data_IF_287278154916
#
_entry.id   IF_287278154916
#
_cell.length_a   1.000
_cell.length_b   1.000
_cell.length_c   1.000
_cell.angle_alpha   90.00
_cell.angle_beta   90.00
_cell.angle_gamma   90.00
#
_symmetry.space_group_name_H-M   'P 1'
#
loop_
_entity.id
_entity.type
_entity.pdbx_description
1 polymer ?
#
# COMPACT_ATOMS: atom_id res chain seq x y z
N UNK A 1 13.59 -14.83 -5.31
CA UNK A 1 13.13 -14.92 -3.64
C UNK A 1 12.86 -14.23 -3.48
N UNK A 2 13.93 -12.72 -3.40
CA UNK A 2 13.73 -11.59 -2.11
C UNK A 2 12.29 -10.86 -2.63
N UNK A 3 11.94 -10.56 -3.66
CA UNK A 3 10.34 -10.11 -4.21
C UNK A 3 9.03 -11.23 -3.84
N UNK A 4 9.14 -11.98 -3.73
CA UNK A 4 8.68 -13.44 -2.73
C UNK A 4 8.18 -13.00 -1.50
N UNK A 5 9.29 -13.04 -0.81
CA UNK A 5 9.54 -12.78 0.71
C UNK A 5 8.75 -11.55 0.91
N UNK A 6 9.34 -10.37 0.27
CA UNK A 6 8.52 -9.41 -0.01
C UNK A 6 7.30 -9.08 0.27
N UNK A 7 6.23 -9.90 -1.20
CA UNK A 7 5.53 -9.90 -1.11
C UNK A 7 4.19 -10.58 0.03
N UNK A 8 5.11 -11.49 0.89
CA UNK A 8 4.76 -12.77 1.51
C UNK A 8 4.04 -11.30 3.06
N UNK A 9 5.42 -10.72 3.25
CA UNK A 9 5.41 -10.13 4.32
C UNK A 9 4.78 -9.02 4.20
N UNK A 10 4.08 -8.41 3.07
CA UNK A 10 3.58 -6.84 2.60
C UNK A 10 1.98 -7.54 2.65
N UNK A 11 1.69 -8.55 1.90
CA UNK A 11 -0.06 -8.87 2.05
C UNK A 11 0.13 -9.10 3.60
N UNK A 12 0.52 -10.15 4.72
CA UNK A 12 0.18 -10.36 6.05
C UNK A 12 0.15 -9.04 6.71
N UNK A 13 1.19 -7.76 6.18
CA UNK A 13 1.29 -6.69 7.36
C UNK A 13 0.24 -5.94 6.74
N UNK A 14 -0.75 -5.53 5.38
CA UNK A 14 -1.71 -5.20 5.03
C UNK A 14 -3.08 -5.71 5.63
N UNK A 15 -2.55 -7.15 5.42
CA UNK A 15 -4.26 -8.25 6.32
C UNK A 15 -4.54 -7.62 7.74
N UNK A 16 -3.15 -7.12 8.48
CA UNK A 16 -3.11 -6.91 9.95
C UNK A 16 -3.67 -5.65 10.11
N UNK A 17 -3.46 -5.01 8.93
CA UNK A 17 -3.84 -3.59 9.05
C UNK A 17 -5.15 -2.95 8.40
N UNK A 18 -5.65 -3.72 7.60
CA UNK A 18 -7.28 -3.99 7.00
C UNK A 18 -8.07 -4.37 8.29
N UNK A 19 -7.83 -5.81 8.94
CA UNK A 19 -8.61 -6.01 10.12
C UNK A 19 -8.63 -5.15 11.37
N UNK A 20 -7.37 -4.70 11.65
CA UNK A 20 -7.54 -3.38 12.49
C UNK A 20 -8.68 -2.04 12.33
N UNK A 21 -8.55 -1.80 10.68
CA UNK A 21 -9.28 -0.63 10.97
C UNK A 21 -11.03 -1.04 10.67
N UNK A 22 -11.39 -2.04 10.24
CA UNK A 22 -12.79 -3.23 10.35
C UNK A 22 -12.96 -3.08 11.91
N UNK A 23 -11.90 -3.52 12.57
CA UNK A 23 -12.71 -3.87 13.89
C UNK A 23 -12.42 -2.37 14.93
N UNK A 24 -11.99 -0.97 14.28
CA UNK A 24 -12.12 -0.10 15.32
C UNK A 24 -13.68 0.13 14.34
N UNK A 25 -14.28 -0.19 13.17
CA UNK A 25 -15.16 0.02 12.77
C UNK A 25 -16.64 -0.79 13.39
N UNK A 26 -16.29 -1.44 14.63
CA UNK A 26 -16.84 -2.40 15.25
C UNK A 26 -17.80 -3.42 14.00
N UNK A 27 -17.21 -4.03 12.50
CA UNK A 27 -17.44 -5.05 11.82
C UNK A 27 -17.42 -6.65 12.68
N UNK A 28 -18.20 -7.23 11.91
CA UNK A 28 -18.69 -8.77 11.88
C UNK A 28 -16.98 -9.63 11.92
N UNK A 29 -16.94 -10.76 11.70
CA UNK A 29 -15.72 -11.18 11.59
C UNK A 29 -15.48 -11.17 10.21
N UNK A 30 -16.35 -11.34 9.33
CA UNK A 30 -16.64 -11.79 8.10
C UNK A 30 -16.19 -10.66 7.67
N UNK A 31 -17.01 -9.19 7.88
CA UNK A 31 -16.33 -8.43 7.24
C UNK A 31 -15.48 -7.63 7.47
N UNK A 32 -14.21 -7.88 8.79
CA UNK A 32 -12.85 -8.21 9.33
C UNK A 32 -11.85 -8.79 7.91
N UNK A 33 -12.32 -9.93 7.64
CA UNK A 33 -11.62 -11.15 6.68
C UNK A 33 -11.62 -10.16 5.54
N UNK A 34 -12.91 -9.96 5.31
CA UNK A 34 -13.47 -9.11 3.79
C UNK A 34 -12.46 -7.84 3.64
N UNK A 35 -12.29 -7.19 4.29
CA UNK A 35 -11.94 -5.37 4.58
C UNK A 35 -9.92 -5.67 4.49
N UNK A 36 -9.44 -6.92 5.67
CA UNK A 36 -8.42 -7.31 5.27
C UNK A 36 -7.40 -7.99 4.15
N UNK A 37 -8.63 -8.93 3.55
CA UNK A 37 -8.17 -9.33 2.06
C UNK A 37 -7.98 -8.41 0.70
N UNK A 38 -9.14 -7.69 0.69
CA UNK A 38 -9.36 -6.42 0.01
C UNK A 38 -8.23 -5.49 0.42
N UNK A 39 -7.26 -5.67 1.63
CA UNK A 39 -6.72 -4.30 1.25
C UNK A 39 -5.17 -4.46 1.22
N UNK A 40 -4.76 -6.22 1.47
CA UNK A 40 -3.47 -7.09 1.21
C UNK A 40 -3.78 -7.47 -0.35
N UNK A 41 -5.02 -7.61 -1.09
CA UNK A 41 -4.97 -7.98 -2.25
C UNK A 41 -5.48 -7.10 -3.15
N UNK A 42 -6.23 -6.14 -2.94
CA UNK A 42 -7.26 -5.28 -4.09
C UNK A 42 -6.00 -4.38 -4.72
N UNK A 43 -4.86 -3.97 -4.29
CA UNK A 43 -3.70 -2.91 -5.14
C UNK A 43 -3.49 -3.40 -6.56
N UNK A 44 -3.04 -5.08 -5.88
CA UNK A 44 -2.68 -5.66 -7.39
C UNK A 44 -3.33 -6.17 -8.17
N UNK A 45 -4.54 -6.63 -7.63
CA UNK A 45 -6.03 -6.42 -8.24
C UNK A 45 -6.11 -5.66 -9.69
N UNK A 46 -6.15 -4.23 -8.44
CA UNK A 46 -6.60 -3.27 -9.18
C UNK A 46 -5.51 -3.09 -10.89
N UNK A 47 -4.50 -2.87 -9.82
CA UNK A 47 -3.08 -3.41 -11.39
C UNK A 47 -3.85 -3.80 -12.57
N UNK A 48 -3.55 -5.11 -12.19
CA UNK A 48 -3.98 -6.41 -12.87
C UNK A 48 -4.80 -6.58 -13.72
N UNK A 49 -6.13 -5.71 -13.63
CA UNK A 49 -7.19 -5.82 -13.97
C UNK A 49 -6.87 -4.00 -15.38
N UNK A 50 -6.30 -3.00 -14.82
CA UNK A 50 -6.27 -2.19 -16.13
C UNK A 50 -4.82 -2.20 -16.72
N UNK A 51 -3.95 -3.07 -16.56
CA UNK A 51 -2.92 -3.42 -17.77
C UNK A 51 -2.92 -4.71 -18.18
N UNK A 52 -4.70 -5.64 -17.98
CA UNK A 52 -5.12 -6.53 -18.73
C UNK A 52 -4.23 -8.08 -18.16
N UNK A 53 -3.53 -7.87 -16.81
CA UNK A 53 -2.49 -9.29 -16.50
C UNK A 53 -3.53 -10.41 -15.94
N UNK A 54 -3.85 -11.18 -16.42
CA UNK A 54 -4.87 -12.20 -15.82
C UNK A 54 -4.24 -13.69 -16.21
N UNK A 55 -4.42 -14.16 -15.12
CA UNK A 55 -5.54 -14.43 -13.92
C UNK A 55 -4.87 -13.50 -12.93
N UNK A 56 -5.53 -13.01 -11.99
CA UNK A 56 -4.92 -12.01 -10.83
C UNK A 56 -4.33 -12.91 -9.99
N UNK A 57 -3.44 -12.80 -9.43
CA UNK A 57 -2.54 -13.19 -8.42
C UNK A 57 -2.95 -14.09 -7.62
N UNK A 58 -4.35 -13.77 -6.58
CA UNK A 58 -4.69 -14.71 -5.67
C UNK A 58 -5.66 -15.74 -6.27
N UNK A 59 -6.28 -15.36 -7.43
CA UNK A 59 -6.83 -16.83 -8.81
C UNK A 59 -5.94 -17.80 -8.66
N UNK A 60 -4.65 -17.41 -9.07
CA UNK A 60 -3.58 -18.03 -9.96
C UNK A 60 -2.94 -18.57 -8.44
N UNK A 61 -2.69 -18.39 -7.05
CA UNK A 61 -2.32 -18.87 -6.13
C UNK A 61 -3.45 -18.23 -5.07
N UNK A 62 -4.28 -19.74 -4.73
CA UNK A 62 -5.16 -19.32 -3.65
C UNK A 62 -4.96 -19.57 -1.76
N UNK A 63 -3.45 -19.67 -2.03
CA UNK A 63 -2.91 -19.69 -0.62
C UNK A 63 -2.61 -18.26 -0.16
N UNK A 64 -2.66 -17.42 -1.05
CA UNK A 64 -2.45 -15.71 -0.49
C UNK A 64 -3.73 -15.64 0.49
N UNK A 65 -4.96 -15.74 -0.18
CA UNK A 65 -6.77 -15.72 0.12
C UNK A 65 -6.27 -16.12 1.53
N UNK A 66 -6.09 -17.46 1.37
CA UNK A 66 -5.90 -17.90 2.67
C UNK A 66 -5.40 -17.58 3.52
N UNK A 67 -3.79 -16.79 3.48
CA UNK A 67 -3.07 -16.67 4.61
C UNK A 67 -3.13 -15.21 4.90
N UNK A 68 -3.62 -14.16 4.19
CA UNK A 68 -5.06 -12.66 4.31
C UNK A 68 -5.68 -13.12 5.17
N UNK A 69 -6.56 -14.34 4.79
CA UNK A 69 -7.61 -14.62 6.24
C UNK A 69 -7.15 -14.71 7.37
N UNK A 70 -6.49 -15.75 6.99
CA UNK A 70 -5.55 -16.26 8.67
C UNK A 70 -4.88 -15.53 9.43
N UNK A 71 -3.82 -14.05 8.70
CA UNK A 71 -3.71 -13.24 9.69
C UNK A 71 -5.13 -12.23 9.66
N UNK A 72 -5.39 -12.15 9.79
CA UNK A 72 -6.89 -10.89 9.69
C UNK A 72 -7.46 -11.99 11.08
N UNK A 73 -7.83 -13.45 10.91
CA UNK A 73 -8.10 -13.67 12.23
C UNK A 73 -7.38 -13.80 13.30
N UNK A 74 -6.21 -13.97 13.31
CA UNK A 74 -4.88 -14.01 13.97
C UNK A 74 -5.12 -12.43 14.79
N UNK A 75 -4.59 -11.46 14.00
CA UNK A 75 -5.28 -10.11 14.25
C UNK A 75 -6.60 -10.01 15.46
N UNK A 76 -7.65 -10.48 15.09
CA UNK A 76 -8.91 -10.58 15.92
C UNK A 76 -8.22 -11.07 17.64
N UNK A 77 -7.48 -11.74 17.32
CA UNK A 77 -7.42 -12.73 18.31
C UNK A 77 -6.17 -11.47 19.54
N UNK A 78 -5.18 -11.10 18.84
CA UNK A 78 -4.03 -10.27 19.24
C UNK A 78 -4.52 -8.79 19.38
N UNK A 79 -6.26 -8.32 18.93
CA UNK A 79 -6.24 -7.02 19.32
C UNK A 79 -6.02 -6.17 20.06
N UNK A 80 -6.55 -6.58 21.62
CA UNK A 80 -5.71 -5.89 22.76
C UNK A 80 -4.89 -5.59 23.12
N UNK A 81 -3.60 -5.95 22.48
CA UNK A 81 -2.32 -5.67 22.57
C UNK A 81 -2.19 -4.79 21.51
N UNK A 82 -2.36 -4.56 20.55
CA UNK A 82 -2.14 -3.80 19.64
C UNK A 82 -2.64 -2.42 19.53
N UNK A 83 -3.53 -2.27 20.52
CA UNK A 83 -3.83 -0.95 20.89
C UNK A 83 -2.29 -0.14 21.11
N UNK A 84 -1.74 -0.52 21.95
CA UNK A 84 -0.16 -0.01 21.93
C UNK A 84 0.66 -0.01 20.65
N UNK A 85 0.18 -0.58 19.63
CA UNK A 85 1.01 -0.85 18.68
C UNK A 85 1.20 -0.12 17.54
N UNK A 86 0.33 1.25 17.64
CA UNK A 86 -0.01 2.28 16.55
C UNK A 86 1.14 2.82 15.51
N UNK A 87 2.37 3.28 16.09
CA UNK A 87 4.11 3.16 15.43
C UNK A 87 4.19 1.89 14.82
N UNK A 88 4.38 0.62 15.31
CA UNK A 88 4.40 -0.75 14.55
C UNK A 88 3.62 -0.86 13.37
N UNK A 89 2.46 -0.29 13.50
CA UNK A 89 1.58 -0.32 12.42
C UNK A 89 1.83 0.87 10.82
N UNK A 90 2.52 1.89 11.04
CA UNK A 90 2.40 2.78 10.65
C UNK A 90 3.95 2.56 9.61
N UNK A 91 4.93 2.00 10.74
CA UNK A 91 6.05 0.94 10.01
C UNK A 91 5.68 -0.09 8.65
N UNK A 92 4.89 -1.03 9.49
CA UNK A 92 4.50 -2.07 8.80
C UNK A 92 4.12 -1.40 7.34
N UNK A 93 2.77 -0.49 7.17
CA UNK A 93 2.31 0.20 6.40
C UNK A 93 3.19 0.91 4.90
N UNK A 94 4.37 1.74 5.45
CA UNK A 94 5.07 2.17 5.40
C UNK A 94 5.99 0.78 3.88
N UNK A 95 6.56 -0.37 5.06
CA UNK A 95 7.23 -1.54 4.16
C UNK A 95 6.41 -1.80 3.23
N UNK A 96 4.69 -2.24 3.54
CA UNK A 96 3.37 -2.94 2.41
C UNK A 96 4.00 -1.42 1.18
N UNK A 97 3.62 -0.11 1.63
CA UNK A 97 3.74 0.75 0.17
C UNK A 97 4.78 0.44 -0.57
N UNK A 98 6.18 0.90 0.39
CA UNK A 98 7.21 0.57 -0.62
C UNK A 98 7.20 -0.77 -1.65
N UNK A 99 7.03 -2.12 -0.80
CA UNK A 99 6.72 -3.57 -1.47
C UNK A 99 6.35 -3.69 -2.81
N UNK A 100 4.99 -3.24 -2.49
CA UNK A 100 3.83 -3.24 -3.21
C UNK A 100 4.16 -2.51 -4.66
N UNK A 101 4.65 -1.39 -4.68
CA UNK A 101 5.34 -0.42 -5.06
C UNK A 101 6.45 -1.04 -6.18
N UNK A 102 7.16 -1.29 -5.45
CA UNK A 102 8.16 -2.07 -6.27
C UNK A 102 8.17 -3.08 -7.12
N UNK A 103 6.72 -3.96 -5.90
CA UNK A 103 6.47 -5.04 -7.59
C UNK A 103 5.51 -4.44 -8.54
N UNK A 104 4.71 -3.45 -8.80
CA UNK A 104 3.88 -2.92 -9.19
C UNK A 104 4.71 -2.21 -10.50
N UNK A 105 6.39 -1.87 -10.04
CA UNK A 105 6.86 -1.25 -10.87
C UNK A 105 7.41 -2.82 -11.90
N UNK A 106 8.02 -3.50 -11.26
CA UNK A 106 8.55 -5.07 -11.73
C UNK A 106 7.42 -5.44 -12.91
N UNK A 107 6.11 -5.39 -12.03
CA UNK A 107 5.10 -6.66 -13.14
C UNK A 107 5.12 -5.92 -14.57
N UNK A 108 5.07 -4.03 -14.51
CA UNK A 108 4.72 -3.57 -15.40
C UNK A 108 5.98 -3.54 -16.17
N UNK A 109 6.59 -4.07 -16.02
CA UNK A 109 8.07 -3.95 -16.89
C UNK A 109 8.29 -5.55 -17.58
N UNK A 110 7.97 -6.28 -16.49
CA UNK A 110 8.02 -7.44 -17.09
C UNK A 110 6.87 -7.82 -18.68
N UNK A 111 5.79 -6.92 -18.16
CA UNK A 111 4.70 -6.85 -19.44
C UNK A 111 5.56 -6.03 -20.50
N UNK A 112 6.59 -5.20 -20.26
CA UNK A 112 6.98 -4.65 -21.58
C UNK A 112 6.26 -3.15 -21.83
N UNK A 113 6.11 -2.92 -20.65
CA UNK A 113 5.86 -1.01 -20.75
C UNK A 113 6.65 -0.43 -20.43
N UNK A 114 6.63 0.47 -20.84
CA UNK A 114 7.55 2.02 -20.53
C UNK A 114 7.65 2.16 -19.33
N UNK A 115 8.33 2.95 -18.85
CA UNK A 115 8.88 3.30 -17.70
C UNK A 115 8.00 4.16 -16.86
N UNK A 116 7.43 4.77 -17.73
CA UNK A 116 6.13 6.10 -16.55
C UNK A 116 5.18 5.14 -16.48
N UNK A 117 4.63 4.41 -17.24
CA UNK A 117 3.19 3.31 -17.10
C UNK A 117 4.26 2.24 -15.90
N UNK A 118 5.50 1.96 -15.82
CA UNK A 118 5.44 0.95 -14.78
C UNK A 118 5.89 1.90 -13.11
N UNK A 119 5.86 3.01 -13.47
CA UNK A 119 5.94 4.49 -12.16
C UNK A 119 4.31 3.92 -11.29
N UNK A 120 3.72 4.34 -12.56
CA UNK A 120 2.32 4.63 -12.34
C UNK A 120 1.31 3.14 -11.70
N UNK A 121 1.64 1.60 -12.45
CA UNK A 121 1.79 0.82 -11.76
C UNK A 121 2.05 0.62 -10.30
N UNK A 122 3.41 1.03 -10.33
CA UNK A 122 4.01 0.61 -9.11
C UNK A 122 2.82 1.51 -7.91
N UNK A 123 2.87 2.66 -8.01
CA UNK A 123 1.91 3.70 -7.42
C UNK A 123 0.86 3.10 -7.01
N UNK A 124 -0.36 2.88 -8.42
CA UNK A 124 -1.01 1.96 -8.22
C UNK A 124 -1.51 1.06 -7.28
N UNK A 125 -0.77 0.07 -7.36
CA UNK A 125 -0.12 -1.19 -6.33
C UNK A 125 -0.27 -0.80 -5.09
N UNK A 126 0.63 0.28 -4.70
CA UNK A 126 1.21 0.48 -3.38
C UNK A 126 -0.43 1.33 -2.47
N UNK A 127 -0.94 2.16 -3.35
CA UNK A 127 -1.64 2.92 -2.78
C UNK A 127 -3.35 2.24 -2.70
N UNK A 128 -3.73 1.67 -3.75
CA UNK A 128 -5.11 0.72 -3.52
C UNK A 128 -5.44 0.32 -2.93
N UNK A 129 -4.52 -1.00 -1.93
CA UNK A 129 -5.21 -1.19 -0.84
C UNK A 129 -5.44 -0.62 0.29
N UNK A 130 -4.71 0.32 0.53
CA UNK A 130 -5.51 1.30 1.87
C UNK A 130 -6.20 1.98 1.14
N UNK A 131 -6.65 2.71 0.08
CA UNK A 131 -7.67 3.33 -0.60
C UNK A 131 -8.76 2.61 -0.51
N UNK A 132 -8.64 1.14 -0.88
CA UNK A 132 -9.88 0.23 -0.93
C UNK A 132 -10.62 0.03 0.93
N UNK A 133 -9.34 -0.16 1.36
CA UNK A 133 -9.83 -0.58 3.06
C UNK A 133 -10.43 0.73 3.57
N UNK A 134 -9.29 2.09 3.21
CA UNK A 134 -10.31 3.51 3.93
C UNK A 134 -11.73 3.28 3.53
N UNK A 135 -12.29 3.41 2.18
CA UNK A 135 -13.41 3.34 1.37
C UNK A 135 -14.68 2.51 2.31
N UNK A 136 -13.60 1.14 2.38
CA UNK A 136 -14.82 0.30 2.86
C UNK A 136 -15.04 0.24 4.30
N UNK A 137 -14.00 1.24 5.10
CA UNK A 137 -14.60 1.52 6.54
C UNK A 137 -15.31 2.76 6.44
N UNK A 138 -15.48 3.81 5.58
CA UNK A 138 -15.92 4.74 5.60
C UNK A 138 -15.33 5.75 6.01
N UNK A 139 -13.98 5.93 6.01
CA UNK A 139 -12.63 6.84 5.83
C UNK A 139 -12.34 7.72 4.72
N UNK A 140 -12.30 8.89 4.67
CA UNK A 140 -11.54 9.74 3.57
C UNK A 140 -10.22 8.85 3.41
N UNK A 141 -9.66 8.05 2.54
CA UNK A 141 -9.01 7.49 2.32
C UNK A 141 -7.32 8.56 2.69
N UNK A 142 -6.27 7.51 3.17
CA UNK A 142 -5.25 8.52 3.60
C UNK A 142 -4.22 8.82 2.44
N UNK A 143 -4.21 8.51 1.14
CA UNK A 143 -4.02 9.31 -0.30
C UNK A 143 -4.62 10.98 -0.05
N UNK A 144 -5.66 11.11 0.15
CA UNK A 144 -6.30 12.38 0.31
C UNK A 144 -6.08 12.93 1.63
N UNK A 145 -5.80 12.56 2.81
CA UNK A 145 -5.24 13.00 3.56
C UNK A 145 -4.08 13.95 3.37
N UNK A 146 -3.46 14.77 4.41
CA UNK A 146 -2.83 15.64 4.63
C UNK A 146 -1.14 14.82 4.41
N UNK A 147 -0.35 13.46 4.35
CA UNK A 147 0.39 12.68 4.64
C UNK A 147 1.09 12.74 3.02
N UNK A 148 2.22 12.44 2.89
CA UNK A 148 2.68 12.08 1.54
C UNK A 148 2.67 10.80 1.57
N UNK A 149 1.37 10.13 1.65
CA UNK A 149 1.66 8.63 1.36
C UNK A 149 1.98 8.63 -0.29
N UNK A 150 1.00 8.80 -1.60
CA UNK A 150 0.92 8.80 -2.65
C UNK A 150 2.22 9.27 -2.86
N UNK A 151 2.87 10.30 -2.63
CA UNK A 151 3.75 10.96 -2.97
C UNK A 151 5.18 10.44 -2.47
N UNK A 152 5.82 9.44 -1.73
CA UNK A 152 6.55 8.56 -1.16
C UNK A 152 6.38 7.05 -1.84
N UNK A 153 5.50 7.05 -2.40
CA UNK A 153 4.82 5.88 -3.60
C UNK A 153 5.87 5.98 -4.98
N UNK A 154 5.55 7.43 -5.12
CA UNK A 154 5.64 7.95 -6.49
C UNK A 154 7.37 8.07 -6.60
N UNK A 155 7.60 8.75 -5.07
CA UNK A 155 9.79 8.56 -5.57
C UNK A 155 10.10 7.53 -4.95
N UNK A 156 9.42 6.52 -4.47
CA UNK A 156 10.33 5.23 -4.18
C UNK A 156 9.88 4.36 -5.82
N UNK A 157 8.95 4.72 -6.73
CA UNK A 157 8.62 4.06 -7.83
C UNK A 157 9.99 4.66 -8.41
N UNK A 158 10.28 5.70 -8.85
CA UNK A 158 11.38 6.50 -9.56
C UNK A 158 12.74 6.11 -9.26
N UNK A 159 12.98 5.92 -7.60
CA UNK A 159 14.09 5.57 -6.84
C UNK A 159 14.26 4.42 -7.38
N UNK A 160 13.59 3.32 -8.01
CA UNK A 160 13.91 1.91 -8.36
C UNK A 160 14.07 2.10 -9.73
N UNK A 161 13.10 2.53 -10.37
CA UNK A 161 13.47 2.98 -12.18
C UNK A 161 14.86 3.25 -12.60
N UNK A 162 14.77 4.47 -11.75
CA UNK A 162 16.49 5.24 -11.81
C UNK A 162 17.52 4.38 -11.63
N UNK A 163 17.56 3.27 -10.38
CA UNK A 163 18.19 2.06 -10.18
C UNK A 163 18.48 1.54 -11.11
N UNK A 164 17.48 0.86 -11.76
CA UNK A 164 17.21 0.28 -12.72
C UNK A 164 18.04 0.45 -14.32
N UNK A 165 18.30 1.94 -14.56
CA UNK A 165 18.53 2.51 -15.55
C UNK A 165 19.80 2.86 -15.15
N UNK A 166 20.58 3.02 -14.28
CA UNK A 166 22.07 2.95 -13.88
C UNK A 166 22.59 1.97 -14.14
N UNK A 167 22.32 0.41 -14.42
CA UNK A 167 22.28 -0.75 -14.41
C UNK A 167 23.21 -1.50 -13.02
N UNK A 168 22.00 -0.77 -12.02
CA UNK A 168 22.43 -1.56 -10.75
C UNK A 168 21.91 -2.97 -10.63
N UNK A 169 22.12 -4.39 -10.04
CA UNK A 169 21.91 -5.29 -9.85
C UNK A 169 20.27 -5.45 -9.15
N UNK A 170 19.32 -5.89 -9.57
CA UNK A 170 17.88 -6.10 -9.43
C UNK A 170 17.77 -5.86 -8.02
N UNK A 171 18.75 -6.87 -6.56
CA UNK A 171 18.15 -7.04 -5.51
C UNK A 171 18.74 -5.91 -4.79
N UNK A 172 19.97 -5.04 -5.10
CA UNK A 172 20.73 -4.03 -4.96
C UNK A 172 19.70 -2.80 -4.98
N UNK A 173 19.10 -2.73 -5.97
CA UNK A 173 18.05 -1.65 -6.36
C UNK A 173 16.89 -1.74 -5.79
N UNK A 174 16.44 -2.73 -5.29
CA UNK A 174 15.21 -3.62 -4.21
C UNK A 174 15.50 -2.67 -2.56
N UNK A 175 16.47 -2.92 -2.06
CA UNK A 175 17.11 -2.76 -1.15
C UNK A 175 17.50 -1.48 -1.11
N UNK A 176 17.78 -0.93 -1.84
CA UNK A 176 17.96 1.33 -1.85
C UNK A 176 16.52 1.63 -2.16
N UNK A 177 16.35 0.84 -2.90
CA UNK A 177 14.54 1.35 -2.62
C UNK A 177 13.23 1.56 -1.06
N UNK A 178 13.86 0.22 -0.86
CA UNK A 178 12.98 -0.42 0.34
C UNK A 178 13.53 0.34 1.27
N UNK A 179 14.88 0.76 1.35
CA UNK A 179 15.30 1.35 2.77
C UNK A 179 14.52 2.91 2.37
N UNK A 180 15.27 3.47 1.27
CA UNK A 180 15.22 4.74 1.07
C UNK A 180 13.63 5.29 1.53
N UNK A 181 12.51 4.69 1.00
CA UNK A 181 11.19 4.71 0.85
C UNK A 181 10.74 4.38 2.12
N UNK A 182 10.83 3.64 2.70
CA UNK A 182 10.99 3.60 4.79
C UNK A 182 11.38 4.54 5.30
N UNK A 183 12.17 4.89 4.69
CA UNK A 183 12.93 6.23 5.55
C UNK A 183 12.51 7.46 5.43
N UNK A 184 11.97 7.73 3.69
CA UNK A 184 11.50 8.87 4.25
C UNK A 184 9.79 8.82 4.54
N UNK A 185 8.77 7.86 4.19
CA UNK A 185 7.82 7.46 4.89
C UNK A 185 8.16 7.84 6.66
N UNK A 186 9.30 7.44 7.25
CA UNK A 186 9.10 7.33 8.49
C UNK A 186 9.61 9.02 9.07
N UNK A 187 10.08 9.60 7.91
CA UNK A 187 10.55 10.79 8.17
C UNK A 187 9.65 12.21 8.28
N UNK A 188 8.59 11.79 7.11
CA UNK A 188 7.52 12.46 6.91
C UNK A 188 6.51 11.87 7.83
N UNK A 189 6.06 11.34 8.70
CA UNK A 189 5.28 11.01 9.67
C UNK A 189 6.16 11.50 10.70
N UNK A 190 7.55 11.52 11.38
CA UNK A 190 7.99 12.04 12.35
C UNK A 190 7.90 13.53 12.06
N UNK A 191 8.48 14.07 11.38
CA UNK A 191 7.99 15.53 10.92
C UNK A 191 6.89 16.23 10.48
N UNK A 192 5.98 15.36 10.45
CA UNK A 192 4.56 15.65 9.70
C UNK A 192 4.44 16.62 8.75
N UNK A 193 5.27 16.00 7.61
CA UNK A 193 5.48 16.76 6.41
C UNK A 193 4.01 16.68 5.42
N UNK A 194 3.84 17.33 5.08
CA UNK A 194 1.75 17.60 4.17
C UNK A 194 2.18 18.17 3.30
N UNK A 195 1.77 17.75 2.33
CA UNK A 195 1.69 18.47 0.88
C UNK A 195 0.69 19.78 1.21
N UNK A 196 1.44 21.28 -0.05
CA UNK A 196 0.07 22.44 -0.17
C UNK A 196 -1.17 21.77 -0.49
N UNK A 197 -2.33 22.35 0.13
CA UNK A 197 -3.59 21.90 -0.07
C UNK A 197 -4.23 23.32 -0.93
N UNK A 198 -4.79 22.94 -1.79
CA UNK A 198 -5.63 23.70 -2.78
C UNK A 198 -6.67 24.01 -2.38
N UNK A 199 -6.90 25.24 -1.22
CA UNK A 199 -8.22 25.64 -0.50
C UNK A 199 -8.73 26.38 -1.61
N UNK A 200 -9.79 26.13 -2.48
CA UNK A 200 -10.87 27.00 -3.16
C UNK A 200 -11.91 27.93 -2.39
N UNK A 201 -12.01 29.07 -1.86
CA UNK A 201 -12.50 29.92 -1.28
C UNK A 201 -13.50 30.80 -2.14
N UNK A 202 -14.62 30.07 -2.51
CA UNK A 202 -15.66 31.01 -3.04
C UNK A 202 -15.93 32.20 -2.37
N UNK A 203 -16.27 33.21 -2.42
CA UNK A 203 -16.00 35.06 -2.87
C UNK A 203 -16.93 35.02 -1.29
N UNK A 204 -16.20 36.49 -0.52
CA UNK A 204 -17.21 36.74 1.00
C UNK A 204 -18.36 37.60 0.58
N UNK A 205 -19.43 37.11 -0.10
CA UNK A 205 -20.43 37.84 -0.28
C UNK A 205 -21.36 36.46 -0.02
N UNK A 206 -21.64 35.66 0.86
CA UNK A 206 -23.21 35.84 0.88
C UNK A 206 -23.52 36.37 2.69
N UNK A 207 -24.08 37.49 2.74
CA UNK A 207 -25.25 37.63 2.30
C UNK A 207 -26.35 36.84 3.58
N UNK A 208 -26.27 38.10 4.43
CA UNK A 208 -27.34 37.49 5.57
C UNK A 208 -27.30 36.38 6.85
#
# INVERSE_FOLDING_TARGET
>A
MLLTVLYIIAITAEAMTGALSAGRRSMDLFGVVLVACVTALGGGSVRDMLLGHYPLTWVRHPEYLALTAGAALFTVFIAPLMRHLRSMFLALDAVGLVAFTLIGCQVSLEMGHSLLIAAVSGVITGVFGGILRDIFCNDVPLIFRRELYASVSFASAWCYLICLQIDLPKEQAMLITLFSGFLFRMLAIRFRWEMPKFVYKDDPHQGD
#
